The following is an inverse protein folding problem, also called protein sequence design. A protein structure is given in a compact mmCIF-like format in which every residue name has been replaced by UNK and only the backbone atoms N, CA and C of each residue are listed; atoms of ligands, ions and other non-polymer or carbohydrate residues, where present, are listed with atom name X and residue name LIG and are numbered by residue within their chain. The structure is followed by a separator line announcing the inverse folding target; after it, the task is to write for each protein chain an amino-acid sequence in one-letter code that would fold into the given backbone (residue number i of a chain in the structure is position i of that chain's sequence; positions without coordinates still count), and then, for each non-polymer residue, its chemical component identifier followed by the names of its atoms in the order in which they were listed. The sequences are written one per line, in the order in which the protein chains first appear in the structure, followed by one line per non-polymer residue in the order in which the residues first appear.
data_IF_558129456719
#
_entry.id   IF_558129456719
#
_cell.length_a   1.000
_cell.length_b   1.000
_cell.length_c   1.000
_cell.angle_alpha   90.00
_cell.angle_beta   90.00
_cell.angle_gamma   90.00
#
_symmetry.space_group_name_H-M   'P 1'
#
loop_
_entity.id
_entity.type
_entity.pdbx_description
1 polymer ?
#
# COMPACT_ATOMS: atom_id res chain seq x y z
N UNK A 1 -7.09 -25.26 -25.02
CA UNK A 1 -7.22 -24.63 -24.63
C UNK A 1 -7.10 -24.04 -22.85
N UNK A 2 -6.04 -23.27 -22.65
CA UNK A 2 -6.35 -23.12 -20.94
C UNK A 2 -7.27 -22.98 -20.34
N UNK A 3 -8.08 -23.51 -19.30
CA UNK A 3 -8.88 -23.41 -18.09
C UNK A 3 -8.64 -22.46 -17.07
N UNK A 4 -9.40 -21.21 -17.75
CA UNK A 4 -8.69 -19.55 -17.43
C UNK A 4 -10.23 -19.30 -16.39
N UNK A 5 -10.25 -19.38 -15.22
CA UNK A 5 -11.42 -18.85 -14.47
C UNK A 5 -11.67 -17.84 -14.15
N UNK A 6 -12.36 -17.07 -15.09
CA UNK A 6 -12.80 -15.34 -14.60
C UNK A 6 -12.45 -15.13 -13.17
N UNK A 7 -11.78 -13.42 -13.29
CA UNK A 7 -11.75 -13.41 -12.04
C UNK A 7 -13.28 -12.60 -11.51
N UNK A 8 -14.10 -12.22 -12.89
CA UNK A 8 -15.50 -11.71 -12.74
C UNK A 8 -16.60 -12.59 -12.10
N UNK A 9 -15.80 -14.03 -12.41
CA UNK A 9 -16.71 -15.29 -11.43
C UNK A 9 -16.34 -15.30 -10.11
N UNK A 10 -15.02 -15.02 -9.59
CA UNK A 10 -15.06 -14.85 -8.17
C UNK A 10 -15.34 -13.74 -7.69
N UNK A 11 -15.58 -12.61 -8.34
CA UNK A 11 -16.17 -11.53 -7.61
C UNK A 11 -17.70 -11.85 -7.52
N UNK A 12 -18.34 -11.94 -8.82
CA UNK A 12 -19.54 -12.26 -8.55
C UNK A 12 -20.41 -13.49 -7.83
N UNK A 13 -19.53 -14.84 -7.17
CA UNK A 13 -19.82 -15.52 -6.56
C UNK A 13 -19.73 -14.61 -4.89
N UNK A 14 -18.29 -13.82 -4.91
CA UNK A 14 -18.24 -13.52 -3.81
C UNK A 14 -19.62 -12.31 -3.39
N UNK A 15 -19.75 -11.42 -4.23
CA UNK A 15 -20.72 -10.33 -4.01
C UNK A 15 -22.35 -11.09 -4.00
N UNK A 16 -22.84 -12.59 -4.20
CA UNK A 16 -23.62 -13.27 -4.15
C UNK A 16 -23.78 -14.01 -2.57
N UNK A 17 -22.72 -14.19 -2.11
CA UNK A 17 -21.80 -14.39 -0.89
C UNK A 17 -22.56 -13.67 0.27
N UNK A 18 -21.80 -12.44 0.18
CA UNK A 18 -22.10 -11.52 0.77
C UNK A 18 -23.33 -10.72 0.95
N UNK A 19 -24.16 -10.98 -0.16
CA UNK A 19 -25.66 -10.78 -0.03
C UNK A 19 -26.42 -11.39 0.75
N UNK A 20 -26.06 -13.03 1.00
CA UNK A 20 -26.49 -13.71 2.06
C UNK A 20 -25.98 -13.40 3.08
N UNK A 21 -24.41 -13.12 3.55
CA UNK A 21 -24.37 -12.64 4.64
C UNK A 21 -24.72 -11.66 5.39
N UNK A 22 -25.20 -10.72 4.77
CA UNK A 22 -25.96 -9.26 5.05
C UNK A 22 -27.40 -9.75 5.09
N UNK A 23 -28.03 -10.33 4.66
CA UNK A 23 -29.08 -10.70 5.05
C UNK A 23 -29.27 -11.19 6.49
N UNK A 24 -28.39 -12.54 6.42
CA UNK A 24 -28.48 -12.96 7.87
C UNK A 24 -27.95 -11.90 9.14
N UNK A 25 -27.22 -10.97 8.58
CA UNK A 25 -26.65 -9.90 9.59
C UNK A 25 -28.15 -9.24 9.93
N UNK A 26 -28.33 -8.94 8.57
CA UNK A 26 -29.78 -7.80 8.93
C UNK A 26 -31.33 -8.57 9.96
N UNK A 27 -31.25 -9.71 9.28
CA UNK A 27 -32.03 -10.69 10.13
C UNK A 27 -32.12 -10.76 11.54
N UNK A 28 -30.60 -11.08 11.97
CA UNK A 28 -30.16 -11.21 13.72
C UNK A 28 -30.24 -9.55 14.25
N UNK A 29 -29.95 -8.97 13.65
CA UNK A 29 -29.79 -7.30 14.23
C UNK A 29 -31.37 -6.74 14.32
N UNK A 30 -32.17 -7.06 13.27
CA UNK A 30 -33.41 -6.62 13.72
C UNK A 30 -34.41 -7.15 14.64
N UNK A 31 -34.08 -8.54 14.68
CA UNK A 31 -35.14 -9.02 15.59
C UNK A 31 -34.71 -9.53 16.62
N UNK A 32 -33.54 -9.30 17.44
CA UNK A 32 -32.85 -8.99 18.51
C UNK A 32 -33.37 -7.93 19.01
N UNK A 33 -33.28 -6.25 18.26
CA UNK A 33 -33.16 -5.34 19.00
C UNK A 33 -34.78 -5.04 19.25
N UNK A 34 -35.65 -5.23 17.99
CA UNK A 34 -37.18 -5.33 18.72
C UNK A 34 -37.30 -6.55 19.42
N UNK A 35 -36.83 -7.38 19.98
CA UNK A 35 -36.87 -7.79 21.17
C UNK A 35 -36.73 -6.86 22.33
N UNK A 36 -35.22 -6.38 22.62
CA UNK A 36 -34.99 -5.86 23.95
C UNK A 36 -35.59 -4.52 23.27
N UNK A 37 -36.24 -3.86 22.75
CA UNK A 37 -36.78 -2.63 22.78
C UNK A 37 -38.21 -3.33 22.97
N UNK A 38 -39.17 -3.87 22.76
CA UNK A 38 -40.15 -4.42 22.70
C UNK A 38 -40.30 -5.10 24.97
N UNK A 39 -39.08 -5.95 24.90
CA UNK A 39 -39.58 -6.27 26.64
C UNK A 39 -38.21 -5.59 27.47
N UNK A 40 -38.20 -4.08 27.45
CA UNK A 40 -37.12 -3.59 28.46
C UNK A 40 -36.88 -4.31 29.63
N UNK A 41 -37.86 -5.01 30.32
CA UNK A 41 -38.05 -5.86 31.45
C UNK A 41 -37.56 -7.05 31.13
N UNK A 42 -36.96 -7.87 30.23
CA UNK A 42 -36.33 -8.93 29.83
C UNK A 42 -35.43 -8.86 30.22
N UNK A 43 -35.08 -10.46 31.34
CA UNK A 43 -33.63 -10.97 32.00
C UNK A 43 -33.13 -11.23 31.15
N UNK A 44 -31.17 -11.29 31.43
CA UNK A 44 -30.14 -11.43 30.81
C UNK A 44 -30.45 -12.44 30.18
N UNK A 45 -31.43 -13.88 31.17
CA UNK A 45 -31.16 -15.19 30.49
C UNK A 45 -32.18 -15.16 29.27
N UNK A 46 -33.29 -14.34 29.22
CA UNK A 46 -34.38 -14.28 28.19
C UNK A 46 -33.75 -14.01 27.05
N UNK A 47 -33.30 -12.38 27.33
CA UNK A 47 -32.39 -11.86 25.62
C UNK A 47 -31.20 -12.99 25.01
N UNK A 48 -30.48 -13.74 26.07
CA UNK A 48 -29.77 -14.47 25.30
C UNK A 48 -30.15 -15.45 24.82
N UNK A 49 -31.00 -16.09 25.23
CA UNK A 49 -31.54 -17.47 24.73
C UNK A 49 -32.74 -17.24 23.25
N UNK A 50 -33.18 -15.90 23.64
CA UNK A 50 -33.91 -15.37 22.48
C UNK A 50 -32.68 -15.11 21.15
N UNK A 51 -31.66 -14.40 21.47
CA UNK A 51 -30.72 -14.45 20.83
C UNK A 51 -30.27 -15.53 19.84
N UNK A 52 -29.67 -16.67 21.09
CA UNK A 52 -29.80 -17.69 20.24
C UNK A 52 -30.41 -18.50 19.54
N UNK A 53 -31.69 -18.60 19.31
CA UNK A 53 -32.69 -19.27 18.59
C UNK A 53 -32.79 -18.02 17.22
N UNK A 54 -32.60 -16.64 17.24
CA UNK A 54 -32.85 -15.59 16.40
C UNK A 54 -31.52 -15.98 15.40
N UNK A 55 -29.87 -16.18 15.89
CA UNK A 55 -28.96 -16.56 15.53
C UNK A 55 -29.21 -17.42 14.88
N UNK A 56 -29.35 -18.89 15.05
CA UNK A 56 -29.60 -19.94 14.68
C UNK A 56 -30.84 -20.04 13.00
N UNK A 57 -32.02 -19.48 13.72
CA UNK A 57 -32.79 -19.42 12.45
C UNK A 57 -32.16 -17.93 11.14
N UNK A 58 -31.40 -17.41 11.65
CA UNK A 58 -30.58 -17.11 10.46
C UNK A 58 -30.15 -17.86 9.70
N UNK A 59 -29.05 -18.48 10.33
CA UNK A 59 -27.71 -19.21 9.99
C UNK A 59 -28.43 -20.76 9.07
N UNK A 60 -29.75 -20.80 9.19
CA UNK A 60 -30.48 -21.98 9.17
C UNK A 60 -31.11 -21.69 7.83
N UNK A 61 -31.81 -20.13 7.09
CA UNK A 61 -32.35 -19.67 6.47
C UNK A 61 -31.62 -19.47 5.55
N UNK A 62 -30.44 -18.91 6.02
CA UNK A 62 -29.04 -18.02 4.46
C UNK A 62 -28.05 -19.41 4.36
N UNK A 63 -27.56 -20.02 5.31
CA UNK A 63 -27.00 -21.05 5.50
C UNK A 63 -26.60 -22.14 4.34
N UNK A 64 -27.75 -22.80 3.97
CA UNK A 64 -27.85 -23.82 2.81
C UNK A 64 -28.10 -22.86 1.36
N UNK A 65 -28.59 -21.50 1.29
CA UNK A 65 -27.96 -20.82 0.03
C UNK A 65 -26.95 -20.35 -0.02
N UNK A 66 -25.79 -20.33 1.05
CA UNK A 66 -24.41 -20.00 1.09
C UNK A 66 -23.85 -21.74 0.27
N UNK A 67 -24.19 -22.37 1.20
CA UNK A 67 -23.12 -23.68 0.61
C UNK A 67 -23.61 -24.19 -0.71
N UNK A 68 -25.29 -24.24 -1.01
CA UNK A 68 -25.45 -24.23 -2.77
C UNK A 68 -24.50 -23.24 -3.69
N UNK A 69 -24.29 -22.12 -3.28
CA UNK A 69 -23.86 -20.83 -3.97
C UNK A 69 -22.07 -21.82 -4.20
N UNK A 70 -21.65 -22.11 -3.00
CA UNK A 70 -20.20 -22.66 -3.50
C UNK A 70 -20.27 -23.91 -4.19
N UNK A 71 -21.33 -24.83 -3.94
CA UNK A 71 -21.20 -26.43 -4.58
C UNK A 71 -21.50 -25.65 -6.33
N UNK A 72 -22.35 -24.85 -6.48
CA UNK A 72 -22.55 -24.27 -8.03
C UNK A 72 -20.78 -24.13 -8.25
N UNK A 73 -20.17 -23.03 -7.64
CA UNK A 73 -19.06 -22.85 -7.73
C UNK A 73 -17.89 -23.77 -8.52
N UNK A 74 -18.13 -24.41 -7.58
CA UNK A 74 -17.34 -25.87 -7.12
C UNK A 74 -17.09 -26.56 -8.36
N UNK A 75 -18.35 -26.87 -9.12
CA UNK A 75 -19.53 -27.86 -10.10
C UNK A 75 -18.42 -26.86 -11.29
N UNK A 76 -18.92 -25.44 -11.31
CA UNK A 76 -18.37 -24.63 -12.14
C UNK A 76 -16.63 -24.92 -12.68
N UNK A 77 -16.19 -24.87 -11.62
CA UNK A 77 -14.70 -25.16 -11.58
C UNK A 77 -14.25 -26.33 -12.27
N UNK A 78 -15.08 -27.03 -11.94
CA UNK A 78 -14.79 -28.60 -12.25
C UNK A 78 -15.15 -28.71 -13.90
N UNK A 79 -16.17 -28.34 -14.47
CA UNK A 79 -16.68 -27.87 -15.61
C UNK A 79 -15.85 -27.25 -16.15
N UNK A 80 -15.21 -26.00 -16.29
CA UNK A 80 -14.64 -25.28 -16.99
C UNK A 80 -13.00 -26.13 -16.86
N UNK A 81 -12.83 -26.98 -16.13
CA UNK A 81 -11.66 -27.58 -16.07
C UNK A 81 -11.77 -28.95 -16.70
N UNK A 82 -13.18 -29.22 -17.37
CA UNK A 82 -13.40 -29.96 -18.58
C UNK A 82 -13.47 -31.84 -17.22
N UNK A 83 -13.48 -31.38 -16.10
CA UNK A 83 -13.10 -32.71 -15.24
C UNK A 83 -15.04 -33.05 -14.92
N UNK A 84 -15.06 -34.01 -15.17
CA UNK A 84 -15.90 -34.46 -14.54
C UNK A 84 -15.84 -35.02 -12.28
N UNK A 85 -16.59 -34.41 -11.66
CA UNK A 85 -16.91 -34.67 -10.28
C UNK A 85 -17.94 -35.16 -9.86
N UNK A 86 -18.08 -35.67 -8.75
CA UNK A 86 -18.94 -36.13 -8.23
C UNK A 86 -19.85 -34.68 -8.08
N UNK A 87 -20.93 -34.59 -7.88
CA UNK A 87 -22.30 -33.60 -7.56
C UNK A 87 -21.62 -32.93 -5.89
N UNK A 88 -21.68 -31.95 -6.08
CA UNK A 88 -20.71 -30.87 -4.30
C UNK A 88 -21.72 -31.12 -3.47
N UNK A 89 -21.04 -31.79 -2.10
CA UNK A 89 -21.50 -32.16 -1.33
C UNK A 89 -21.92 -30.22 -0.28
N UNK A 90 -23.44 -30.05 -0.10
CA UNK A 90 -23.30 -28.88 0.47
C UNK A 90 -23.13 -29.51 2.21
N UNK A 91 -22.62 -27.82 2.88
CA UNK A 91 -22.21 -28.38 4.40
C UNK A 91 -23.78 -27.68 5.30
N UNK A 92 -24.36 -28.70 5.78
CA UNK A 92 -25.35 -28.73 6.77
C UNK A 92 -24.97 -29.31 8.03
N UNK A 93 -23.82 -29.01 8.44
CA UNK A 93 -23.29 -29.36 9.83
C UNK A 93 -23.77 -28.72 10.97
N UNK A 94 -23.89 -29.11 12.09
CA UNK A 94 -24.83 -28.67 12.93
C UNK A 94 -23.88 -27.62 13.50
N UNK A 95 -24.30 -26.13 13.99
CA UNK A 95 -23.41 -24.90 14.71
C UNK A 95 -23.91 -24.60 15.47
N UNK A 96 -24.75 -24.82 16.13
CA UNK A 96 -25.98 -24.33 17.46
C UNK A 96 -25.08 -23.83 18.47
N UNK A 97 -24.29 -24.97 18.99
CA UNK A 97 -22.72 -25.00 20.01
C UNK A 97 -22.08 -24.27 19.69
N UNK A 98 -21.29 -23.32 18.41
CA UNK A 98 -20.67 -22.65 18.44
C UNK A 98 -21.22 -20.92 18.34
N UNK A 99 -22.90 -21.43 18.16
CA UNK A 99 -23.74 -19.81 18.36
C UNK A 99 -24.18 -19.53 19.96
N UNK A 100 -24.31 -20.54 20.46
CA UNK A 100 -24.53 -20.22 21.93
C UNK A 100 -23.56 -20.20 22.88
N UNK A 101 -21.95 -20.59 22.70
CA UNK A 101 -20.84 -20.17 23.29
C UNK A 101 -20.85 -18.71 22.70
N UNK A 102 -20.56 -18.27 22.09
CA UNK A 102 -20.64 -16.85 21.30
C UNK A 102 -21.75 -16.07 22.07
N UNK A 103 -22.83 -16.37 21.81
CA UNK A 103 -23.95 -15.28 22.41
C UNK A 103 -23.96 -15.19 23.91
N UNK A 104 -23.63 -16.12 24.65
CA UNK A 104 -23.36 -16.31 25.97
C UNK A 104 -21.74 -15.47 26.27
N UNK A 105 -20.94 -15.58 25.58
CA UNK A 105 -20.07 -14.38 25.59
C UNK A 105 -20.22 -13.33 25.43
N UNK A 106 -20.66 -13.24 24.46
CA UNK A 106 -20.99 -11.55 23.92
C UNK A 106 -22.07 -10.69 25.19
N UNK A 107 -22.84 -11.48 25.79
CA UNK A 107 -24.17 -10.88 26.66
C UNK A 107 -23.39 -9.83 27.98
N UNK A 108 -21.79 -10.18 27.76
CA UNK A 108 -21.10 -9.61 28.70
C UNK A 108 -21.53 -7.98 28.25
N UNK A 109 -21.72 -7.23 26.99
CA UNK A 109 -21.84 -6.29 26.47
C UNK A 109 -23.37 -5.80 26.75
N UNK A 110 -24.19 -6.47 26.82
CA UNK A 110 -25.44 -6.34 27.14
C UNK A 110 -25.43 -5.77 28.61
N UNK A 111 -24.67 -6.73 29.44
CA UNK A 111 -24.79 -6.72 30.94
C UNK A 111 -24.14 -5.33 31.33
N UNK A 112 -22.88 -4.97 30.75
CA UNK A 112 -21.96 -4.12 30.91
C UNK A 112 -23.04 -2.66 30.24
N UNK A 113 -24.40 -2.41 29.70
CA UNK A 113 -24.74 -0.97 29.25
C UNK A 113 -24.84 -0.82 27.97
N UNK A 114 -24.09 -1.96 27.01
CA UNK A 114 -23.63 -1.87 26.08
C UNK A 114 -25.06 -3.06 25.00
N UNK A 115 -26.50 -2.59 24.84
CA UNK A 115 -27.03 -3.58 24.15
C UNK A 115 -27.26 -3.32 22.62
N UNK A 116 -26.70 -2.61 22.04
CA UNK A 116 -26.55 -2.13 20.65
C UNK A 116 -25.08 -2.94 20.22
N UNK A 117 -23.85 -2.99 20.94
CA UNK A 117 -23.02 -3.81 20.45
C UNK A 117 -23.11 -5.24 20.84
N UNK A 118 -24.11 -5.60 22.12
CA UNK A 118 -24.62 -7.12 21.95
C UNK A 118 -25.29 -7.60 20.79
N UNK A 119 -26.21 -6.87 20.15
CA UNK A 119 -27.18 -6.88 18.88
C UNK A 119 -25.93 -6.95 17.55
N UNK A 120 -25.03 -6.25 17.31
CA UNK A 120 -23.82 -5.97 16.37
C UNK A 120 -23.15 -7.20 16.21
N UNK A 121 -22.54 -7.72 17.61
CA UNK A 121 -21.49 -8.97 17.70
C UNK A 121 -22.24 -10.49 17.46
N UNK A 122 -24.12 -10.69 17.81
CA UNK A 122 -25.02 -11.47 17.26
C UNK A 122 -25.45 -11.37 16.31
N UNK A 123 -25.49 -10.37 15.43
CA UNK A 123 -25.69 -10.24 13.93
C UNK A 123 -24.42 -10.79 13.30
N UNK A 124 -23.26 -9.76 13.92
CA UNK A 124 -21.67 -10.45 12.98
C UNK A 124 -21.71 -12.40 12.97
N UNK A 125 -21.92 -12.95 14.11
CA UNK A 125 -22.01 -14.22 14.37
C UNK A 125 -22.71 -15.05 13.39
N UNK A 126 -23.99 -14.54 13.15
CA UNK A 126 -25.08 -15.13 12.02
C UNK A 126 -24.53 -14.70 10.59
N UNK A 127 -24.07 -13.46 10.20
CA UNK A 127 -23.01 -13.44 8.79
C UNK A 127 -22.12 -14.43 8.75
N UNK A 128 -21.08 -14.33 10.10
CA UNK A 128 -19.99 -15.47 9.75
C UNK A 128 -19.99 -16.61 9.61
N UNK A 129 -20.89 -17.61 10.35
CA UNK A 129 -21.50 -18.50 10.13
C UNK A 129 -22.30 -19.14 8.82
N UNK A 130 -22.44 -18.21 7.81
CA UNK A 130 -23.33 -18.24 6.62
C UNK A 130 -22.11 -18.34 5.59
N UNK A 131 -20.75 -17.46 5.78
CA UNK A 131 -19.68 -17.36 5.47
C UNK A 131 -18.97 -18.95 5.76
N UNK A 132 -18.89 -19.10 6.65
CA UNK A 132 -18.44 -20.29 7.43
C UNK A 132 -18.73 -21.59 6.35
N UNK A 133 -19.90 -21.86 6.20
CA UNK A 133 -21.27 -22.28 5.57
C UNK A 133 -20.36 -22.87 3.73
N UNK A 134 -20.26 -21.15 3.07
CA UNK A 134 -20.06 -21.87 1.91
C UNK A 134 -18.19 -21.71 1.75
N UNK A 135 -17.41 -21.59 2.83
CA UNK A 135 -16.03 -22.11 2.87
C UNK A 135 -15.92 -23.53 3.48
N UNK A 136 -16.87 -24.33 3.85
CA UNK A 136 -16.62 -25.62 4.78
C UNK A 136 -17.19 -26.42 3.25
N UNK A 137 -18.32 -26.02 1.97
CA UNK A 137 -18.89 -26.55 1.42
C UNK A 137 -17.51 -26.57 0.20
N UNK A 138 -17.03 -25.48 -0.05
CA UNK A 138 -15.83 -25.87 -1.15
C UNK A 138 -15.03 -26.45 -0.31
N UNK A 139 -14.38 -26.71 0.87
CA UNK A 139 -13.48 -27.40 1.46
C UNK A 139 -13.24 -28.71 2.11
N UNK A 140 -14.60 -29.64 1.74
CA UNK A 140 -14.97 -30.76 1.99
C UNK A 140 -14.95 -31.49 0.57
N UNK A 141 -15.28 -30.51 -0.40
CA UNK A 141 -15.45 -31.39 -2.04
C UNK A 141 -13.76 -30.93 -2.15
N UNK A 142 -13.49 -29.83 -2.86
CA UNK A 142 -11.92 -30.02 -2.93
C UNK A 142 -10.76 -30.57 -1.72
N UNK A 143 -10.93 -31.43 -0.65
CA UNK A 143 -10.60 -32.06 0.08
C UNK A 143 -11.05 -33.72 -0.53
N UNK A 144 -11.89 -33.92 -0.92
CA UNK A 144 -12.49 -35.15 -1.40
C UNK A 144 -11.69 -35.57 -2.96
N UNK A 145 -11.59 -34.36 -3.42
CA UNK A 145 -11.45 -34.63 -4.69
C UNK A 145 -9.39 -34.49 -5.05
N UNK A 146 -8.71 -34.30 -3.94
CA UNK A 146 -7.84 -33.74 -3.72
C UNK A 146 -6.96 -32.43 -4.15
N UNK A 147 -7.72 -31.78 -3.80
CA UNK A 147 -6.78 -30.70 -4.83
C UNK A 147 -6.58 -29.79 -3.44
N UNK A 148 -5.63 -28.72 -4.54
CA UNK A 148 -4.86 -27.86 -4.03
C UNK A 148 -5.60 -26.54 -4.13
N UNK A 149 -4.96 -25.46 -3.30
CA UNK A 149 -5.28 -23.80 -3.18
C UNK A 149 -4.05 -23.23 -3.53
N UNK A 150 -4.72 -21.88 -3.93
CA UNK A 150 -3.79 -21.17 -3.89
C UNK A 150 -4.58 -19.85 -3.36
N UNK A 151 -3.83 -18.51 -2.92
CA UNK A 151 -4.42 -17.36 -2.70
C UNK A 151 -3.91 -16.41 -3.75
N UNK A 152 -5.23 -16.17 -4.38
CA UNK A 152 -5.24 -15.46 -5.61
C UNK A 152 -5.58 -14.07 -4.91
N UNK A 153 -4.84 -12.42 -5.00
CA UNK A 153 -4.95 -10.94 -4.96
C UNK A 153 -6.07 -10.76 -5.88
N UNK A 154 -6.93 -10.09 -5.64
CA UNK A 154 -8.41 -9.65 -6.19
C UNK A 154 -8.08 -8.08 -6.42
N UNK A 155 -6.78 -7.72 -6.41
CA UNK A 155 -6.75 -6.00 -6.90
C UNK A 155 -7.10 -5.80 -5.56
N UNK A 156 -6.32 -4.30 -5.48
CA UNK A 156 -5.93 -3.17 -4.40
C UNK A 156 -4.81 -3.36 -3.81
N UNK A 157 -4.53 -2.82 -2.80
CA UNK A 157 -3.25 -3.40 -1.79
C UNK A 157 -3.31 -4.80 -1.50
N UNK A 158 -2.21 -4.99 -1.89
CA UNK A 158 -1.43 -6.40 -1.40
C UNK A 158 -0.50 -6.46 -0.77
N UNK A 159 -0.04 -6.74 0.32
CA UNK A 159 1.01 -6.78 1.52
C UNK A 159 2.10 -7.86 1.08
N UNK A 160 2.98 -7.68 1.85
CA UNK A 160 4.29 -8.68 1.10
C UNK A 160 4.08 -9.81 1.31
N UNK A 161 3.74 -10.26 2.32
CA UNK A 161 2.57 -11.38 3.39
C UNK A 161 1.56 -12.65 2.14
N UNK A 162 0.87 -11.47 1.69
CA UNK A 162 -0.13 -11.75 0.99
C UNK A 162 1.17 -12.04 0.00
N UNK A 163 1.61 -11.36 -1.21
CA UNK A 163 2.51 -11.40 -2.48
C UNK A 163 2.98 -13.03 -2.11
N UNK A 164 3.62 -13.50 -0.63
CA UNK A 164 4.30 -14.34 -0.81
C UNK A 164 3.50 -15.17 -0.97
N UNK A 165 2.41 -15.36 -0.63
CA UNK A 165 1.01 -16.20 -0.22
C UNK A 165 0.83 -16.90 -1.31
N UNK A 166 0.95 -15.72 -2.89
CA UNK A 166 0.09 -15.87 -4.20
C UNK A 166 1.22 -15.94 -5.03
N UNK A 167 2.85 -16.20 -4.76
CA UNK A 167 3.59 -16.95 -5.33
C UNK A 167 4.13 -18.14 -5.59
N UNK A 168 3.10 -18.74 -4.61
CA UNK A 168 3.14 -20.01 -4.65
C UNK A 168 2.00 -20.87 -5.18
N UNK A 169 1.08 -20.09 -6.40
CA UNK A 169 0.06 -20.90 -7.08
C UNK A 169 -0.79 -21.79 -6.19
N UNK A 170 -1.02 -22.76 -6.89
CA UNK A 170 -2.21 -23.67 -6.31
C UNK A 170 -1.32 -24.83 -6.00
N UNK A 171 -0.21 -24.61 -4.53
CA UNK A 171 0.82 -25.58 -3.82
C UNK A 171 -0.27 -25.96 -2.65
N UNK A 172 -0.87 -25.28 -1.91
CA UNK A 172 -0.87 -25.64 -0.22
C UNK A 172 -2.09 -26.87 -0.34
N UNK A 173 -1.77 -27.54 0.38
CA UNK A 173 -2.81 -28.83 0.86
C UNK A 173 -3.85 -27.92 1.20
N UNK A 174 -4.08 -27.11 2.31
CA UNK A 174 -5.55 -26.68 2.76
C UNK A 174 -5.65 -25.04 2.69
N UNK A 175 -7.14 -24.59 2.66
CA UNK A 175 -7.47 -23.53 2.46
C UNK A 175 -6.78 -22.76 3.82
N UNK A 176 -6.40 -23.71 4.59
CA UNK A 176 -6.42 -22.64 5.95
C UNK A 176 -4.38 -22.47 5.63
N UNK A 177 -3.84 -22.92 4.89
CA UNK A 177 -2.24 -22.53 4.30
C UNK A 177 -2.18 -21.71 3.47
N UNK A 178 -2.89 -21.90 2.90
CA UNK A 178 -3.30 -20.29 1.66
C UNK A 178 -4.07 -19.15 2.68
N UNK A 179 -4.31 -19.14 3.65
CA UNK A 179 -4.45 -18.02 4.46
C UNK A 179 -5.93 -17.70 4.32
N UNK A 180 -6.33 -18.45 4.45
CA UNK A 180 -8.07 -18.52 4.88
C UNK A 180 -8.85 -18.20 6.14
N UNK A 181 -9.51 -17.25 5.86
CA UNK A 181 -10.17 -16.68 7.53
C UNK A 181 -9.12 -15.48 7.73
N UNK A 182 -7.82 -15.37 7.09
CA UNK A 182 -6.86 -14.13 7.39
C UNK A 182 -7.12 -12.99 6.89
N UNK A 183 -7.07 -12.03 7.55
CA UNK A 183 -7.28 -10.34 6.86
C UNK A 183 -6.19 -10.00 7.14
N UNK A 184 -4.72 -10.06 6.46
CA UNK A 184 -3.17 -9.91 7.04
C UNK A 184 -2.74 -7.76 6.85
N UNK A 185 -3.76 -7.38 6.60
CA UNK A 185 -4.22 -6.09 5.96
C UNK A 185 -5.70 -4.97 6.08
N UNK A 186 -5.74 -4.19 6.21
CA UNK A 186 -6.94 -3.08 6.27
C UNK A 186 -7.18 -3.57 4.72
N UNK A 187 -8.85 -3.67 4.44
CA UNK A 187 -9.42 -4.03 3.17
C UNK A 187 -8.49 -5.35 2.75
N UNK A 188 -8.00 -5.89 2.85
CA UNK A 188 -7.35 -7.26 1.92
C UNK A 188 -8.54 -7.96 1.38
N UNK A 189 -8.84 -7.86 0.16
CA UNK A 189 -9.71 -8.24 -0.63
C UNK A 189 -8.75 -9.57 -1.77
N UNK A 190 -7.73 -10.40 -1.02
CA UNK A 190 -7.37 -11.60 -0.93
C UNK A 190 -8.05 -12.84 -1.28
N UNK A 191 -8.36 -13.71 -1.89
CA UNK A 191 -9.14 -14.79 -1.85
C UNK A 191 -8.01 -16.13 -2.09
N UNK A 192 -8.89 -17.42 -1.50
CA UNK A 192 -8.42 -18.59 -1.49
C UNK A 192 -9.27 -19.51 -2.00
N UNK A 193 -8.62 -20.32 -3.40
CA UNK A 193 -9.28 -20.89 -4.08
C UNK A 193 -8.77 -22.08 -4.54
N UNK A 194 -9.79 -23.06 -4.36
CA UNK A 194 -8.83 -24.47 -5.04
C UNK A 194 -9.14 -24.28 -6.33
N UNK A 195 -8.13 -25.29 -7.22
CA UNK A 195 -8.31 -25.46 -8.51
C UNK A 195 -7.76 -26.83 -9.03
N UNK A 196 -8.14 -27.08 -10.01
CA UNK A 196 -8.16 -28.10 -10.44
C UNK A 196 -6.44 -28.57 -11.27
N UNK A 197 -6.43 -29.47 -11.70
CA UNK A 197 -5.08 -29.64 -12.66
C UNK A 197 -5.42 -28.96 -13.96
N UNK A 198 -4.60 -27.77 -14.28
CA UNK A 198 -4.22 -27.24 -15.50
C UNK A 198 -5.01 -26.00 -15.31
N UNK A 199 -5.67 -25.54 -14.35
CA UNK A 199 -6.74 -25.00 -13.83
C UNK A 199 -5.45 -23.44 -13.61
N UNK A 200 -6.04 -21.75 -14.25
CA UNK A 200 -5.56 -21.19 -14.34
C UNK A 200 -6.18 -19.77 -14.05
N UNK A 201 -5.86 -18.38 -13.01
CA UNK A 201 -6.95 -17.51 -12.95
C UNK A 201 -6.64 -16.16 -13.87
N UNK A 202 -7.65 -15.26 -14.62
CA UNK A 202 -7.55 -14.60 -15.23
C UNK A 202 -6.69 -13.49 -14.40
N UNK A 203 -5.51 -13.06 -14.93
CA UNK A 203 -4.53 -11.79 -14.69
C UNK A 203 -4.05 -12.40 -13.41
N UNK A 204 -3.48 -13.69 -13.32
CA UNK A 204 -3.01 -14.21 -12.07
C UNK A 204 -1.75 -15.25 -12.25
N UNK A 205 -0.67 -14.79 -11.86
CA UNK A 205 0.53 -15.57 -12.70
C UNK A 205 1.32 -15.62 -11.20
N UNK A 206 1.44 -16.52 -10.55
CA UNK A 206 2.61 -16.96 -9.34
C UNK A 206 3.79 -16.42 -9.49
N UNK A 207 4.39 -16.61 -10.78
CA UNK A 207 5.66 -16.46 -10.91
C UNK A 207 5.98 -14.70 -11.28
N UNK A 208 4.94 -14.46 -12.12
CA UNK A 208 4.99 -12.44 -11.33
C UNK A 208 4.81 -12.35 -9.81
N UNK A 209 4.29 -12.97 -9.19
CA UNK A 209 3.77 -12.95 -7.87
C UNK A 209 4.88 -13.15 -7.32
N UNK A 210 5.92 -13.97 -7.64
CA UNK A 210 6.99 -14.27 -7.42
C UNK A 210 7.95 -12.94 -7.01
N UNK A 211 8.69 -12.46 -8.27
CA UNK A 211 9.03 -11.29 -8.56
C UNK A 211 8.54 -10.04 -7.74
N UNK A 212 7.56 -10.37 -7.91
CA UNK A 212 6.55 -8.73 -7.16
C UNK A 212 6.78 -8.91 -5.61
N UNK A 213 6.76 -10.26 -5.06
CA UNK A 213 7.61 -10.76 -3.41
C UNK A 213 8.91 -10.11 -3.45
N UNK A 214 9.63 -10.58 -3.86
CA UNK A 214 11.14 -10.46 -3.94
C UNK A 214 11.29 -8.86 -3.87
N UNK A 215 10.94 -7.89 -4.96
CA UNK A 215 10.80 -6.23 -5.11
C UNK A 215 10.07 -5.96 -3.67
N UNK A 216 9.07 -6.48 -3.01
CA UNK A 216 8.59 -5.79 -2.01
C UNK A 216 9.64 -6.33 -0.65
N UNK A 217 10.22 -7.15 -0.96
CA UNK A 217 10.82 -7.57 0.51
C UNK A 217 12.47 -6.94 0.27
N UNK A 218 12.40 -6.15 -0.78
CA UNK A 218 13.68 -5.10 -0.57
C UNK A 218 13.35 -3.79 -0.41
N UNK A 219 12.58 -3.70 -0.77
CA UNK A 219 11.06 -2.50 0.43
C UNK A 219 11.40 -2.61 1.64
N UNK A 220 11.07 -3.85 1.78
CA UNK A 220 11.13 -4.10 3.34
C UNK A 220 12.20 -4.28 4.48
N UNK A 221 12.93 -4.80 3.80
CA UNK A 221 14.65 -4.93 4.06
C UNK A 221 15.80 -3.54 4.23
N UNK A 222 14.89 -2.79 3.67
CA UNK A 222 15.49 -1.24 3.51
C UNK A 222 15.31 -0.34 4.28
N UNK A 223 16.56 -0.68 4.98
CA UNK A 223 17.09 0.46 6.35
C UNK A 223 16.70 1.62 6.38
N UNK A 224 16.27 2.18 7.34
CA UNK A 224 15.78 3.97 7.40
C UNK A 224 14.63 4.42 6.84
N UNK A 225 13.90 4.01 6.41
CA UNK A 225 12.65 4.02 5.79
C UNK A 225 11.40 4.24 6.64
N UNK A 226 10.33 5.49 6.29
CA UNK A 226 9.16 5.22 7.19
C UNK A 226 8.15 4.00 6.75
N UNK A 227 6.98 3.63 7.99
CA UNK A 227 5.78 2.67 7.58
C UNK A 227 5.14 3.22 5.91
N UNK A 228 4.96 4.08 6.04
CA UNK A 228 4.30 4.52 5.33
C UNK A 228 5.24 4.70 3.83
N UNK A 229 6.32 5.37 3.58
CA UNK A 229 7.05 5.34 2.62
C UNK A 229 7.35 3.82 2.04
N UNK A 230 7.14 2.65 2.84
CA UNK A 230 7.67 1.51 2.70
C UNK A 230 6.41 1.23 1.44
N UNK A 231 5.30 1.71 2.20
CA UNK A 231 3.75 1.35 1.78
C UNK A 231 3.62 1.94 0.36
N UNK A 232 3.89 3.26 0.31
CA UNK A 232 3.80 3.93 -1.04
C UNK A 232 4.47 3.53 -1.92
N UNK A 233 5.56 3.01 -1.89
CA UNK A 233 6.75 2.45 -2.75
C UNK A 233 6.08 1.08 -2.95
N UNK A 234 5.57 0.34 -2.58
CA UNK A 234 5.02 -0.84 -3.14
C UNK A 234 3.76 -0.93 -3.76
N UNK A 235 2.82 -0.05 -3.40
CA UNK A 235 1.91 0.42 -4.25
C UNK A 235 2.11 0.76 -5.48
N UNK A 236 3.11 1.80 -5.72
CA UNK A 236 4.15 1.87 -6.87
C UNK A 236 4.27 0.78 -7.44
N UNK A 237 4.96 0.04 -7.06
CA UNK A 237 5.34 -1.21 -7.44
C UNK A 237 4.31 -2.10 -8.01
N UNK A 238 2.99 -2.20 -7.56
CA UNK A 238 1.89 -2.58 -7.39
C UNK A 238 1.14 -2.27 -8.62
N UNK A 239 1.70 -1.59 -9.58
CA UNK A 239 0.92 -0.64 -10.92
C UNK A 239 2.27 -1.38 -11.83
N UNK A 240 3.43 -1.91 -11.40
CA UNK A 240 4.55 -1.86 -12.59
C UNK A 240 4.51 -3.52 -12.90
N UNK A 241 4.25 -3.74 -14.19
CA UNK A 241 4.25 -5.55 -14.94
C UNK A 241 5.73 -6.28 -14.15
N UNK A 242 5.67 -7.17 -13.65
CA UNK A 242 6.69 -7.96 -12.74
C UNK A 242 7.30 -9.24 -14.62
N UNK A 243 7.29 -8.80 -15.76
CA UNK A 243 7.95 -9.44 -16.82
C UNK A 243 9.44 -9.44 -17.35
N UNK A 244 9.91 -8.03 -16.97
CA UNK A 244 11.05 -8.36 -17.33
C UNK A 244 12.49 -7.68 -16.04
N UNK A 245 12.91 -8.47 -15.41
CA UNK A 245 13.87 -8.20 -14.46
C UNK A 245 14.91 -7.08 -14.79
N UNK A 246 15.29 -6.38 -15.73
CA UNK A 246 15.65 -5.12 -15.65
C UNK A 246 14.90 -3.81 -15.41
N UNK A 247 13.33 -4.02 -15.89
CA UNK A 247 12.43 -3.07 -15.71
C UNK A 247 11.84 -2.87 -14.37
N UNK A 248 11.89 -4.50 -13.71
CA UNK A 248 11.67 -4.43 -12.43
C UNK A 248 12.77 -3.79 -11.19
N UNK A 249 13.98 -4.51 -11.77
CA UNK A 249 15.12 -3.50 -10.81
C UNK A 249 15.07 -2.52 -10.89
N UNK A 250 15.08 -1.25 -12.32
CA UNK A 250 14.98 -0.11 -11.86
C UNK A 250 13.74 0.19 -11.70
N UNK A 251 12.44 -0.18 -11.65
CA UNK A 251 11.28 0.20 -10.90
C UNK A 251 11.40 -0.05 -8.96
N UNK A 252 12.22 -1.01 -8.43
CA UNK A 252 12.66 -0.94 -7.35
C UNK A 252 13.61 0.34 -6.43
N UNK A 253 14.83 0.38 -7.84
CA UNK A 253 15.44 1.49 -7.55
C UNK A 253 14.47 2.73 -7.22
N UNK A 254 13.87 3.07 -8.45
CA UNK A 254 12.80 4.42 -8.22
C UNK A 254 12.16 3.90 -7.16
N UNK A 255 11.34 3.30 -6.74
CA UNK A 255 11.18 2.95 -5.57
C UNK A 255 11.28 3.30 -4.36
N UNK A 256 12.61 2.92 -3.92
CA UNK A 256 13.47 2.91 -2.87
C UNK A 256 14.13 5.02 -2.73
N UNK A 257 14.45 5.17 -3.84
CA UNK A 257 14.93 6.39 -3.80
C UNK A 257 13.70 7.30 -3.68
N UNK A 258 12.25 7.04 -4.07
CA UNK A 258 11.17 7.96 -3.29
C UNK A 258 10.63 7.54 -1.97
N UNK A 259 11.17 6.41 -1.80
CA UNK A 259 11.02 6.51 -0.12
C UNK A 259 11.48 6.82 0.95
N UNK A 260 12.76 7.43 0.09
CA UNK A 260 14.02 7.87 1.27
C UNK A 260 13.18 9.58 0.98
N UNK A 261 13.61 9.65 0.28
CA UNK A 261 13.21 11.37 -0.01
C UNK A 261 11.87 11.47 0.89
N UNK A 262 10.51 10.81 1.03
CA UNK A 262 9.76 10.70 1.64
C UNK A 262 9.93 10.61 2.98
N UNK A 263 10.39 9.51 3.18
CA UNK A 263 10.85 9.27 4.30
C UNK A 263 11.32 10.46 5.28
N UNK A 264 12.60 11.69 4.56
CA UNK A 264 12.62 12.65 5.04
C UNK A 264 11.91 13.62 4.88
N UNK A 265 10.65 13.64 4.28
CA UNK A 265 9.97 14.67 4.00
C UNK A 265 9.41 14.34 5.56
N UNK A 266 8.85 13.44 5.67
CA UNK A 266 7.74 12.89 7.22
C UNK A 266 8.94 12.90 8.00
N UNK A 267 10.07 13.32 8.28
CA UNK A 267 10.72 13.46 9.87
C UNK A 267 11.44 14.57 9.81
N UNK A 268 11.05 15.57 8.36
CA UNK A 268 11.10 17.26 8.80
C UNK A 268 10.22 17.90 8.87
N UNK A 269 8.96 16.87 8.66
CA UNK A 269 7.77 17.78 8.71
C UNK A 269 7.46 17.62 10.13
N UNK A 270 7.61 16.37 11.15
CA UNK A 270 7.86 16.28 12.60
C UNK A 270 8.63 17.25 12.94
N UNK A 271 9.79 17.11 12.83
CA UNK A 271 10.49 17.91 13.11
C UNK A 271 10.30 19.89 13.20
N UNK A 272 9.55 20.01 12.34
CA UNK A 272 9.30 21.49 11.93
C UNK A 272 7.85 21.61 12.39
N UNK A 273 7.11 20.69 12.88
CA UNK A 273 6.07 20.73 13.86
C UNK A 273 5.88 21.05 15.28
N UNK A 274 7.43 19.73 15.76
CA UNK A 274 8.19 20.73 17.02
C UNK A 274 8.54 21.97 17.37
N UNK A 275 9.45 22.38 16.32
CA UNK A 275 9.49 23.98 15.98
C UNK A 275 8.47 24.78 16.28
N UNK A 276 7.70 24.32 15.77
CA UNK A 276 6.33 25.49 15.39
C UNK A 276 5.56 25.49 16.73
N UNK A 277 5.71 24.91 18.08
CA UNK A 277 5.32 24.99 19.20
C UNK A 277 5.88 26.26 19.93
N UNK A 278 7.31 26.14 19.82
CA UNK A 278 7.60 27.62 20.12
C UNK A 278 9.47 28.06 19.17
N UNK A 279 8.74 29.24 18.83
CA UNK A 279 9.84 29.51 17.50
C UNK A 279 10.98 30.47 17.48
N UNK A 280 11.95 29.65 18.79
CA UNK A 280 13.06 30.18 18.84
C UNK A 280 13.87 30.12 18.23
N UNK A 281 15.71 30.30 18.11
CA UNK A 281 16.54 30.09 16.90
C UNK A 281 17.03 28.50 18.07
N UNK A 282 16.76 28.56 19.37
CA UNK A 282 17.55 27.33 19.90
C UNK A 282 16.39 26.31 19.54
N UNK A 283 15.31 26.55 19.69
CA UNK A 283 14.50 25.21 19.54
C UNK A 283 14.45 24.61 17.74
N UNK A 284 14.53 25.80 17.58
CA UNK A 284 14.73 25.20 15.71
C UNK A 284 16.66 24.78 15.55
N UNK A 285 17.28 24.98 16.36
CA UNK A 285 18.52 24.26 16.21
C UNK A 285 18.24 22.67 17.31
N UNK A 286 17.28 22.60 18.31
CA UNK A 286 17.18 21.67 18.75
C UNK A 286 16.07 20.38 18.08
N UNK A 287 15.72 21.12 16.76
CA UNK A 287 14.69 20.10 16.45
C UNK A 287 15.30 20.04 14.76
N UNK A 288 14.80 21.04 13.70
CA UNK A 288 15.40 20.90 12.52
C UNK A 288 16.77 21.08 12.23
N UNK A 289 17.51 21.68 13.17
CA UNK A 289 18.64 21.41 12.89
C UNK A 289 19.34 20.01 13.45
N UNK A 290 19.04 19.94 14.19
CA UNK A 290 19.77 18.32 14.95
C UNK A 290 18.98 17.25 13.75
N UNK A 291 17.15 17.44 13.05
CA UNK A 291 17.40 16.46 12.16
C UNK A 291 18.08 16.33 11.08
N UNK A 292 18.38 17.74 10.81
CA UNK A 292 19.17 17.66 9.40
C UNK A 292 20.77 17.48 9.71
N UNK A 293 21.64 17.76 10.63
CA UNK A 293 22.56 16.69 11.19
C UNK A 293 22.57 15.58 11.38
N UNK A 294 21.40 15.10 12.33
CA UNK A 294 21.46 13.23 12.42
C UNK A 294 21.36 12.27 10.71
N UNK A 295 20.87 13.20 9.96
CA UNK A 295 20.26 12.99 8.23
C UNK A 295 22.19 12.85 7.73
N UNK A 296 22.47 14.47 7.61
CA UNK A 296 23.64 14.67 7.11
C UNK A 296 24.85 13.85 7.55
N UNK A 297 25.11 12.92 8.91
CA UNK A 297 26.22 12.28 9.79
C UNK A 297 25.52 11.10 9.58
N UNK A 298 24.90 10.69 8.88
CA UNK A 298 23.98 9.05 8.33
C UNK A 298 24.79 9.25 6.90
N UNK A 299 24.90 9.90 6.50
CA UNK A 299 25.22 9.80 4.94
C UNK A 299 26.61 10.57 4.18
N UNK A 300 27.81 10.60 5.59
CA UNK A 300 28.84 11.61 5.74
C UNK A 300 28.77 12.90 4.70
N UNK A 301 27.58 13.40 4.80
CA UNK A 301 27.46 14.79 3.89
C UNK A 301 26.90 15.87 5.26
N UNK A 302 28.00 16.92 5.50
CA UNK A 302 26.88 17.40 6.37
C UNK A 302 25.75 19.04 5.64
N UNK A 303 24.79 18.45 6.68
CA UNK A 303 23.95 19.39 6.73
C UNK A 303 23.48 19.95 7.46
N UNK A 304 23.13 21.13 7.01
CA UNK A 304 22.81 22.55 8.13
C UNK A 304 22.04 23.39 7.76
N UNK A 305 21.09 24.64 8.33
CA UNK A 305 20.12 25.49 8.04
C UNK A 305 20.33 26.41 8.41
N UNK A 306 19.62 27.72 7.65
CA UNK A 306 19.51 29.04 8.60
C UNK A 306 18.41 29.05 9.39
N UNK A 307 18.03 29.43 10.20
CA UNK A 307 16.88 29.83 10.76
C UNK A 307 15.55 30.10 10.13
N UNK A 308 14.53 29.17 10.61
CA UNK A 308 13.53 29.45 10.02
C UNK A 308 13.38 28.75 8.31
N UNK A 309 14.53 27.98 7.86
CA UNK A 309 14.82 27.38 7.02
C UNK A 309 13.64 25.79 6.95
N UNK A 310 13.17 25.40 5.77
CA UNK A 310 12.55 24.11 5.97
C UNK A 310 12.60 23.44 4.84
N UNK A 311 14.15 23.09 4.42
CA UNK A 311 14.10 22.07 3.14
C UNK A 311 13.05 20.88 3.16
N UNK A 312 12.29 20.65 1.77
CA UNK A 312 11.68 19.05 1.74
C UNK A 312 12.47 17.95 1.20
N UNK A 313 11.49 17.21 1.73
CA UNK A 313 12.98 15.73 1.53
C UNK A 313 13.19 15.30 0.00
N UNK A 314 12.61 15.94 -1.02
CA UNK A 314 12.98 15.90 -2.17
C UNK A 314 14.51 16.69 -2.46
N UNK A 315 14.81 18.02 -1.91
CA UNK A 315 15.35 18.45 -1.71
C UNK A 315 16.55 18.35 -0.42
N UNK A 316 16.55 17.80 0.77
CA UNK A 316 17.35 16.91 1.52
C UNK A 316 18.29 15.91 0.71
N UNK A 317 17.27 14.70 -0.29
CA UNK A 317 17.36 13.83 -1.12
C UNK A 317 18.45 14.34 -2.03
N UNK A 318 18.19 15.30 -2.79
CA UNK A 318 19.19 15.96 -4.18
C UNK A 318 20.52 16.58 -3.19
N UNK A 319 20.41 17.04 -2.07
CA UNK A 319 21.55 17.86 -1.31
C UNK A 319 22.35 16.49 -1.11
N UNK A 320 21.96 15.53 -0.51
CA UNK A 320 22.72 14.36 0.07
C UNK A 320 23.34 13.01 -1.37
N UNK A 321 22.74 13.82 -2.34
CA UNK A 321 23.22 12.73 -3.61
C UNK A 321 24.42 13.82 -4.26
N UNK A 322 24.48 14.94 -4.03
CA UNK A 322 25.35 15.63 -4.74
C UNK A 322 26.82 15.58 -3.63
N UNK A 323 26.45 14.97 -2.64
CA UNK A 323 27.56 14.85 -1.84
C UNK A 323 28.27 15.75 -1.39
N UNK A 324 28.03 17.41 -1.17
CA UNK A 324 29.23 18.49 -0.64
C UNK A 324 28.14 18.47 0.53
N UNK A 325 29.09 19.53 1.31
CA UNK A 325 28.55 19.92 2.08
C UNK A 325 27.01 21.16 1.62
N UNK A 326 25.84 20.99 2.58
CA UNK A 326 24.68 21.83 1.78
C UNK A 326 24.37 22.42 3.47
N UNK A 327 23.95 24.06 3.53
CA UNK A 327 23.42 25.05 3.72
C UNK A 327 22.31 25.51 3.40
N UNK A 328 21.62 24.96 3.85
CA UNK A 328 19.87 25.84 3.12
C UNK A 328 19.43 26.83 3.93
N UNK A 329 18.89 27.50 2.53
CA UNK A 329 18.52 29.07 3.33
C UNK A 329 17.21 29.19 2.93
N UNK A 330 17.05 30.64 4.03
CA UNK A 330 15.87 30.40 4.44
C UNK A 330 14.82 31.68 3.14
N UNK A 331 13.97 30.85 2.44
CA UNK A 331 12.95 31.63 1.41
C UNK A 331 11.90 32.05 2.26
N UNK A 332 11.55 33.49 2.32
CA UNK A 332 10.85 34.23 3.24
C UNK A 332 10.00 34.80 1.89
N UNK A 333 9.05 35.46 2.34
CA UNK A 333 8.10 36.09 1.22
C UNK A 333 8.85 37.35 0.70
N UNK A 334 9.90 37.96 1.35
CA UNK A 334 10.74 39.05 1.29
C UNK A 334 11.90 38.70 0.74
N UNK A 335 12.34 37.42 0.54
CA UNK A 335 13.37 37.13 0.54
C UNK A 335 13.57 35.94 -0.48
N UNK A 336 13.96 35.95 -1.94
CA UNK A 336 14.01 35.30 -2.72
C UNK A 336 15.41 33.89 -2.83
N UNK A 337 16.02 33.92 -1.84
CA UNK A 337 16.93 33.22 -1.73
C UNK A 337 17.07 31.62 -2.69
N UNK A 338 18.13 31.08 -3.11
CA UNK A 338 18.40 30.13 -3.30
C UNK A 338 17.93 28.79 -2.37
N UNK A 339 17.92 27.56 -2.79
CA UNK A 339 17.75 26.77 -1.82
C UNK A 339 18.51 26.59 -1.13
N UNK A 340 20.05 26.39 -1.20
CA UNK A 340 20.96 26.72 -0.81
C UNK A 340 22.82 26.77 -0.82
N UNK A 341 23.48 27.53 0.04
CA UNK A 341 24.89 27.17 -0.22
C UNK A 341 25.79 26.33 -0.31
N UNK A 342 26.78 26.04 -0.94
CA UNK A 342 27.86 25.17 -0.82
C UNK A 342 29.23 25.51 -1.25
N UNK A 343 30.70 25.55 -0.48
CA UNK A 343 31.43 26.29 -1.11
C UNK A 343 31.48 27.84 -0.79
N UNK A 344 30.73 28.58 -0.69
CA UNK A 344 29.98 29.92 -0.99
C UNK A 344 29.86 30.25 -2.52
N UNK A 345 28.93 28.78 -3.24
CA UNK A 345 28.38 29.11 -4.17
C UNK A 345 26.88 28.92 -3.67
N UNK A 346 25.95 29.36 -4.57
CA UNK A 346 24.81 29.42 -4.49
C UNK A 346 24.16 28.20 -5.02
N UNK A 347 23.24 27.32 -4.78
CA UNK A 347 22.55 26.31 -5.69
C UNK A 347 20.39 26.31 -5.65
N UNK A 348 20.05 25.98 -7.07
CA UNK A 348 18.50 25.90 -6.60
C UNK A 348 18.04 24.59 -6.59
N UNK A 349 17.72 23.72 -5.86
CA UNK A 349 17.17 22.72 -6.38
C UNK A 349 15.68 22.20 -7.17
N UNK A 350 15.45 21.49 -8.19
CA UNK A 350 14.13 21.56 -8.84
C UNK A 350 13.43 20.02 -9.05
N UNK A 351 13.17 19.11 -8.67
CA UNK A 351 12.69 17.76 -8.65
C UNK A 351 10.89 18.24 -9.46
N UNK A 352 11.38 18.23 -10.59
CA UNK A 352 9.84 18.26 -11.48
C UNK A 352 9.08 16.84 -11.30
N UNK A 353 7.59 17.18 -11.63
CA UNK A 353 6.26 16.40 -11.35
C UNK A 353 6.13 16.01 -12.83
N UNK A 354 6.37 16.83 -13.44
CA UNK A 354 6.18 16.05 -15.06
C UNK A 354 6.89 17.11 -16.07
N UNK A 355 7.54 16.05 -17.16
CA UNK A 355 7.79 16.34 -18.36
C UNK A 355 8.01 17.72 -18.40
N UNK A 356 6.68 18.51 -18.83
CA UNK A 356 6.38 20.05 -18.72
C UNK A 356 7.17 20.87 -17.69
N UNK A 357 6.84 20.19 -16.66
CA UNK A 357 7.47 21.30 -15.69
C UNK A 357 9.12 21.00 -15.57
N UNK A 358 9.94 20.65 -16.11
CA UNK A 358 11.16 20.79 -16.38
C UNK A 358 11.88 22.17 -16.79
N UNK A 359 11.08 22.15 -18.04
CA UNK A 359 12.19 24.04 -18.37
C UNK A 359 11.59 24.88 -17.62
N UNK A 360 10.01 24.95 -16.97
CA UNK A 360 9.44 25.96 -16.61
C UNK A 360 10.10 26.29 -15.21
N UNK A 361 10.07 24.87 -14.17
CA UNK A 361 11.26 24.60 -13.13
C UNK A 361 12.66 25.54 -13.03
N UNK A 362 12.95 24.83 -14.06
CA UNK A 362 14.71 25.81 -14.21
C UNK A 362 14.47 27.25 -14.59
N UNK A 363 13.57 27.86 -15.45
CA UNK A 363 13.94 29.06 -15.74
C UNK A 363 13.05 29.78 -14.25
N UNK A 364 12.07 29.28 -13.35
CA UNK A 364 11.57 29.94 -12.27
C UNK A 364 12.98 29.63 -11.26
N UNK A 365 13.99 28.74 -11.22
CA UNK A 365 14.92 28.53 -10.88
C UNK A 365 16.26 29.95 -11.42
N UNK A 366 16.55 30.38 -12.11
CA UNK A 366 17.08 31.32 -12.30
C UNK A 366 16.68 32.38 -12.02
N UNK A 367 15.21 32.73 -11.90
CA UNK A 367 15.10 34.23 -11.29
C UNK A 367 15.74 34.58 -10.20
N UNK A 368 15.73 33.24 -9.23
CA UNK A 368 15.94 33.76 -7.56
C UNK A 368 17.47 34.25 -7.47
N UNK A 369 18.30 33.67 -8.84
CA UNK A 369 19.85 34.54 -8.95
C UNK A 369 19.65 35.94 -9.39
N UNK A 370 18.97 36.36 -9.75
CA UNK A 370 18.72 38.04 -10.19
C UNK A 370 19.55 38.75 -9.05
N UNK A 371 19.07 38.61 -7.66
CA UNK A 371 19.28 39.15 -6.57
C UNK A 371 20.79 39.26 -6.21
N UNK A 372 21.62 38.12 -7.02
CA UNK A 372 22.59 37.72 -6.81
C UNK A 372 23.75 38.14 -7.88
N UNK A 373 24.07 39.01 -8.39
CA UNK A 373 24.97 39.03 -9.53
C UNK A 373 26.25 38.77 -9.98
N UNK A 374 26.83 38.65 -8.43
CA UNK A 374 28.19 38.21 -8.24
C UNK A 374 28.69 36.83 -8.02
N UNK A 375 27.26 35.96 -7.96
CA UNK A 375 27.23 34.61 -7.36
C UNK A 375 27.28 33.35 -8.65
N UNK A 376 28.03 32.77 -8.70
CA UNK A 376 27.74 31.84 -9.46
C UNK A 376 26.11 31.13 -9.74
N UNK A 377 25.38 31.00 -10.31
CA UNK A 377 24.20 30.37 -10.97
C UNK A 377 24.09 28.68 -11.32
N UNK A 378 23.95 28.33 -10.31
CA UNK A 378 24.27 26.83 -10.30
C UNK A 378 22.70 26.39 -10.37
N UNK A 379 22.00 25.23 -10.88
CA UNK A 379 20.82 24.38 -10.30
C UNK A 379 21.10 23.41 -10.32
N UNK A 380 20.44 22.37 -9.46
CA UNK A 380 20.22 20.77 -9.26
C UNK A 380 19.16 20.61 -10.05
N UNK A 381 19.22 19.71 -11.04
CA UNK A 381 17.98 19.12 -11.35
C UNK A 381 17.63 17.45 -11.31
N UNK A 382 16.89 16.98 -10.18
CA UNK A 382 16.58 15.94 -9.55
C UNK A 382 15.79 15.25 -10.44
N UNK A 383 15.63 14.10 -11.42
CA UNK A 383 14.60 13.25 -12.15
C UNK A 383 13.86 12.43 -11.01
N UNK A 384 14.15 12.45 -9.59
CA UNK A 384 13.51 11.31 -8.84
C UNK A 384 11.68 11.29 -9.09
N UNK A 385 10.95 12.19 -9.42
CA UNK A 385 9.45 12.31 -9.70
C UNK A 385 9.28 11.76 -10.97
N UNK A 386 10.19 12.19 -12.24
CA UNK A 386 9.84 11.86 -13.63
C UNK A 386 11.30 11.15 -14.40
N UNK A 387 11.29 9.58 -13.70
CA UNK A 387 12.44 9.03 -13.97
C UNK A 387 12.62 8.74 -15.63
N UNK A 388 11.23 8.49 -16.62
CA UNK A 388 10.72 8.15 -18.06
C UNK A 388 11.23 9.55 -18.67
N UNK A 389 11.83 11.23 -18.06
CA UNK A 389 11.94 12.37 -18.98
C UNK A 389 13.31 12.38 -18.62
N UNK A 390 14.38 11.41 -18.65
CA UNK A 390 15.85 11.54 -18.79
C UNK A 390 16.39 12.73 -19.56
N UNK A 391 15.92 12.39 -21.16
CA UNK A 391 16.70 12.87 -22.36
C UNK A 391 16.43 14.42 -22.30
N UNK A 392 15.12 14.74 -21.97
CA UNK A 392 14.40 15.41 -22.10
C UNK A 392 15.27 16.70 -20.88
N UNK A 393 15.81 16.36 -19.42
CA UNK A 393 15.92 16.73 -18.44
C UNK A 393 17.32 17.20 -18.96
N UNK A 394 18.35 16.21 -19.56
CA UNK A 394 19.55 16.26 -19.68
C UNK A 394 19.26 17.27 -21.20
N UNK A 395 18.52 17.65 -22.15
CA UNK A 395 18.47 18.56 -22.91
C UNK A 395 18.33 19.71 -22.63
N UNK A 396 17.42 19.95 -21.46
CA UNK A 396 16.87 21.19 -20.80
C UNK A 396 18.61 21.86 -20.43
N UNK A 397 18.88 21.02 -19.25
CA UNK A 397 20.05 20.76 -18.72
C UNK A 397 21.02 21.99 -19.82
N UNK A 398 21.78 21.27 -20.80
CA UNK A 398 22.45 21.52 -21.80
C UNK A 398 21.71 23.17 -22.39
N UNK A 399 20.61 23.25 -22.96
CA UNK A 399 20.54 24.43 -23.21
C UNK A 399 20.61 26.00 -22.46
N UNK A 400 19.94 25.16 -21.14
CA UNK A 400 20.34 26.74 -20.27
C UNK A 400 21.73 26.94 -19.81
N UNK A 401 22.78 25.63 -19.80
CA UNK A 401 23.76 26.10 -19.94
C UNK A 401 24.80 26.78 -20.80
N UNK A 402 24.52 26.12 -22.61
CA UNK A 402 24.43 27.07 -23.42
C UNK A 402 24.17 28.36 -23.61
N UNK A 403 22.69 28.81 -23.24
CA UNK A 403 23.07 29.91 -23.44
C UNK A 403 23.09 31.30 -21.76
N UNK A 404 23.76 30.43 -21.54
CA UNK A 404 24.44 31.28 -20.09
C UNK A 404 23.50 31.65 -19.05
N UNK A 405 21.85 30.69 -18.80
CA UNK A 405 21.15 31.05 -17.95
C UNK A 405 21.71 30.63 -16.57
N UNK A 406 22.42 29.35 -16.42
CA UNK A 406 23.47 28.69 -15.60
C UNK A 406 24.76 28.55 -15.79
N UNK A 407 25.57 28.43 -14.72
CA UNK A 407 26.86 28.38 -14.93
C UNK A 407 27.29 27.04 -15.05
N UNK A 408 26.48 26.03 -13.97
CA UNK A 408 26.23 24.37 -14.01
C UNK A 408 24.96 23.96 -14.20
N UNK A 409 24.67 23.28 -14.18
CA UNK A 409 23.48 22.12 -13.79
C UNK A 409 24.19 20.40 -13.41
N UNK A 410 23.69 20.51 -12.12
CA UNK A 410 23.71 18.96 -12.06
C UNK A 410 22.33 18.09 -12.07
N UNK A 411 22.34 17.51 -12.99
CA UNK A 411 21.28 16.31 -12.92
C UNK A 411 21.39 15.17 -12.21
N UNK A 412 20.25 14.73 -11.23
CA UNK A 412 20.73 13.66 -10.78
C UNK A 412 19.59 12.42 -10.96
N UNK A 413 19.91 11.63 -11.81
CA UNK A 413 18.94 10.47 -12.01
C UNK A 413 18.86 9.53 -10.70
N UNK A 414 18.20 8.45 -11.06
CA UNK A 414 16.86 8.25 -9.40
C UNK A 414 17.74 6.60 -8.73
N UNK A 415 18.88 5.92 -9.44
CA UNK A 415 19.93 5.68 -9.08
C UNK A 415 20.56 6.55 -8.32
N UNK A 416 20.52 7.72 -7.96
CA UNK A 416 21.48 8.30 -7.20
C UNK A 416 22.68 9.08 -7.81
N UNK A 417 23.06 8.67 -9.34
CA UNK A 417 24.13 9.24 -10.24
C UNK A 417 24.01 10.77 -10.64
N UNK A 418 25.27 11.11 -10.32
CA UNK A 418 24.96 12.85 -10.74
C UNK A 418 25.93 13.37 -11.68
N UNK A 419 25.28 14.00 -12.66
CA UNK A 419 26.07 14.21 -13.94
C UNK A 419 25.91 15.90 -14.18
N UNK A 420 27.22 16.86 -13.96
CA UNK A 420 27.46 17.52 -13.88
C UNK A 420 27.62 18.34 -15.68
N UNK A 421 26.67 19.21 -16.27
CA UNK A 421 26.90 19.92 -17.44
C UNK A 421 27.42 21.51 -17.11
N UNK A 422 28.43 21.86 -17.57
CA UNK A 422 29.05 23.29 -17.38
C UNK A 422 29.69 23.85 -18.66
N UNK A 423 30.28 25.10 -18.75
CA UNK A 423 30.56 26.07 -19.99
C UNK A 423 31.23 24.79 -20.94
N UNK A 424 31.76 24.51 -21.76
CA UNK A 424 33.07 24.19 -22.26
C UNK A 424 33.27 22.61 -21.84
N UNK A 425 32.45 21.90 -20.87
CA UNK A 425 32.39 20.31 -21.27
C UNK A 425 31.94 18.93 -22.67
N UNK A 426 31.54 20.02 -23.78
CA UNK A 426 31.55 19.09 -24.90
C UNK A 426 32.91 19.39 -25.66
N UNK A 427 33.97 18.42 -24.84
CA UNK A 427 34.67 17.70 -25.73
C UNK A 427 34.70 16.07 -25.32
N UNK A 428 33.99 15.27 -25.83
CA UNK A 428 34.55 14.13 -26.22
C UNK A 428 32.99 14.02 -27.31
N UNK A 429 33.90 14.49 -29.02
CA UNK A 429 32.96 13.52 -29.74
C UNK A 429 34.39 12.80 -30.36
N UNK A 430 33.63 11.79 -30.82
CA UNK A 430 33.02 10.44 -31.74
C UNK A 430 32.20 9.24 -31.67
#
# INVERSE_FOLDING_TARGET
MALILPRKALSAYDKRLAALEGKAYECASSRIGAFIEKFPGATPEQVREFAIEVVDEAVGAFGDGASSLAADMYEGMAELSGVKVKPAVIDTSDVHGHIESEVRYQLGKYLSGDPQGFICACASKASDQVARRANQTMRLNAKRDGLRYARVPMGGETCSFCAMLASRGFDYRSAKTAGEGNHYHKNCRCKVIPGFDGMEVEGYDPDEWHARWQAFREIDDASGLSVKARQTAKEFLSTVPMTDDGEISRAVSVALARAEADTYNERMNRAWQRFRKDKTPQNYSDTVGAYLDSVGNSHNVPLAAEFMSKPDGDEIWAALKIGEPAFFLYAGTDHKYPDYESGGALFEIKTPKSRKKIRRLMREASEKFDEYPSKSKNCVLSILRVPESRDDAFAAARDFVADGTFDSVAVIDVDGSVHVIEEGTLRLGS
#
